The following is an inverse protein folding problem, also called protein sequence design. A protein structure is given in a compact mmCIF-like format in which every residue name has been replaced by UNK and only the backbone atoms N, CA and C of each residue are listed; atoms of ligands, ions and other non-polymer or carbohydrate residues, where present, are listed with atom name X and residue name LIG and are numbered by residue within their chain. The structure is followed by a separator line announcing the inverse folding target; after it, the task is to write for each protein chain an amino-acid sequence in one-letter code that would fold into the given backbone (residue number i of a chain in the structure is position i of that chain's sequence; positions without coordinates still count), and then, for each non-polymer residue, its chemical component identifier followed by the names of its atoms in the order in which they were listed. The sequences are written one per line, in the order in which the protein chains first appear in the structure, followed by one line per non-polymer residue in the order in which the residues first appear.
data_IF_839679058444
#
_entry.id   IF_839679058444
#
_cell.length_a   1.000
_cell.length_b   1.000
_cell.length_c   1.000
_cell.angle_alpha   90.00
_cell.angle_beta   90.00
_cell.angle_gamma   90.00
#
_symmetry.space_group_name_H-M   'P 1'
#
loop_
_entity.id
_entity.type
_entity.pdbx_description
1 polymer ?
#
# COMPACT_ATOMS: atom_id res chain seq x y z
N UNK A 1 -42.94 -21.77 22.94
CA UNK A 1 -42.13 -20.23 22.99
C UNK A 1 -40.75 -20.38 22.64
N UNK A 2 -40.08 -20.50 21.81
CA UNK A 2 -38.49 -20.58 21.81
C UNK A 2 -38.08 -19.05 22.11
N UNK A 3 -37.50 -19.32 23.72
CA UNK A 3 -37.04 -17.53 23.84
C UNK A 3 -35.67 -17.46 22.93
N UNK A 4 -35.99 -16.13 22.19
CA UNK A 4 -34.81 -15.94 21.40
C UNK A 4 -33.62 -15.11 22.04
N UNK A 5 -32.70 -15.77 22.09
CA UNK A 5 -31.68 -13.92 23.33
C UNK A 5 -31.13 -13.49 22.08
N UNK A 6 -32.29 -12.26 22.00
CA UNK A 6 -31.32 -11.89 20.96
C UNK A 6 -30.39 -10.35 21.30
N UNK A 7 -29.10 -10.09 21.25
CA UNK A 7 -28.66 -9.30 22.14
C UNK A 7 -29.03 -8.15 20.91
N UNK A 8 -29.92 -7.04 22.15
CA UNK A 8 -30.06 -5.57 21.46
C UNK A 8 -29.60 -5.02 20.46
N UNK A 9 -29.82 -4.72 19.68
CA UNK A 9 -28.56 -3.56 19.00
C UNK A 9 -28.37 -2.28 19.76
N UNK A 10 -27.01 -2.39 19.68
CA UNK A 10 -26.13 -0.93 20.61
C UNK A 10 -26.69 0.28 19.99
N UNK A 11 -27.85 1.11 19.91
CA UNK A 11 -27.97 2.25 19.09
C UNK A 11 -27.20 3.20 18.89
N UNK A 12 -26.65 3.34 19.99
CA UNK A 12 -25.51 4.70 20.26
C UNK A 12 -24.11 4.30 19.37
N UNK A 13 -23.88 2.56 19.23
CA UNK A 13 -22.69 2.45 18.36
C UNK A 13 -23.03 2.38 16.70
N UNK A 14 -24.33 2.27 16.35
CA UNK A 14 -25.02 1.77 15.63
C UNK A 14 -25.26 3.68 14.69
N UNK A 15 -25.40 4.32 15.62
CA UNK A 15 -25.57 5.84 15.21
C UNK A 15 -24.35 6.32 15.15
N UNK A 16 -23.39 6.19 15.50
CA UNK A 16 -21.93 6.46 15.03
C UNK A 16 -21.45 5.90 13.91
N UNK A 17 -21.66 4.56 13.54
CA UNK A 17 -21.03 4.21 12.40
C UNK A 17 -22.15 4.52 10.78
N UNK A 18 -23.27 4.72 10.96
CA UNK A 18 -23.74 5.35 10.35
C UNK A 18 -24.15 6.72 9.72
N UNK A 19 -23.70 7.57 10.88
CA UNK A 19 -23.27 9.15 10.25
C UNK A 19 -21.84 9.42 10.02
N UNK A 20 -21.26 8.35 9.40
CA UNK A 20 -19.51 8.36 8.42
C UNK A 20 -19.93 8.52 7.42
N UNK A 21 -19.42 9.28 6.25
CA UNK A 21 -18.88 9.26 5.02
C UNK A 21 -18.03 8.18 3.88
N UNK A 22 -18.19 7.99 3.14
CA UNK A 22 -16.95 6.97 2.48
C UNK A 22 -16.02 8.84 2.10
N UNK A 23 -14.58 8.39 2.71
CA UNK A 23 -13.83 9.06 1.68
C UNK A 23 -12.35 7.96 1.70
N UNK A 24 -12.42 8.15 0.28
CA UNK A 24 -11.48 7.32 -0.14
C UNK A 24 -9.58 8.20 0.24
N UNK A 25 -8.85 6.82 0.49
CA UNK A 25 -7.53 6.92 1.05
C UNK A 25 -6.45 5.67 0.48
N UNK A 26 -5.79 6.10 0.42
CA UNK A 26 -4.75 5.58 0.17
C UNK A 26 -3.90 4.75 0.88
N UNK A 27 -3.81 5.45 2.03
CA UNK A 27 -3.31 4.78 3.32
C UNK A 27 -4.00 4.98 4.62
N UNK A 28 -3.79 4.70 5.24
CA UNK A 28 -4.35 4.61 6.96
C UNK A 28 -4.29 5.97 7.57
N UNK A 29 -2.83 6.21 7.37
CA UNK A 29 -2.69 8.05 7.42
C UNK A 29 -3.21 8.98 6.64
N UNK A 30 -3.72 8.70 5.81
CA UNK A 30 -4.34 9.64 5.05
C UNK A 30 -5.58 10.67 5.49
N UNK A 31 -5.81 10.05 6.78
CA UNK A 31 -7.12 10.56 7.53
C UNK A 31 -6.93 10.35 9.22
N UNK A 32 -6.45 11.44 10.18
CA UNK A 32 -6.03 11.49 11.01
C UNK A 32 -7.01 11.70 12.42
N UNK A 33 -6.77 10.98 13.01
CA UNK A 33 -7.59 11.17 14.84
C UNK A 33 -8.95 11.33 14.56
N UNK A 34 -9.38 12.53 15.23
CA UNK A 34 -10.65 13.00 14.72
C UNK A 34 -11.34 13.12 13.66
N UNK A 35 -10.73 12.89 12.34
CA UNK A 35 -11.46 12.90 11.01
C UNK A 35 -11.69 11.32 11.13
N UNK A 36 -11.04 10.64 11.44
CA UNK A 36 -11.86 9.39 11.49
C UNK A 36 -13.50 9.25 12.40
N UNK A 37 -13.99 10.06 13.17
CA UNK A 37 -15.02 10.21 13.87
C UNK A 37 -15.85 10.26 12.39
N UNK A 38 -15.44 11.02 11.45
CA UNK A 38 -16.75 11.04 10.09
C UNK A 38 -16.40 10.46 9.06
N UNK A 39 -15.33 9.83 8.75
CA UNK A 39 -14.64 9.39 7.84
C UNK A 39 -14.78 7.67 7.83
N UNK A 40 -15.83 7.34 6.78
CA UNK A 40 -15.23 5.49 7.14
C UNK A 40 -13.80 5.18 5.55
N UNK A 41 -13.56 4.89 6.37
CA UNK A 41 -12.20 4.54 4.59
C UNK A 41 -11.37 3.06 5.04
N UNK A 42 -11.03 2.38 3.83
CA UNK A 42 -10.65 1.18 3.90
C UNK A 42 -9.10 1.76 3.16
N UNK A 43 -8.06 1.62 3.38
CA UNK A 43 -6.63 1.49 3.02
C UNK A 43 -6.65 1.24 1.57
N UNK A 44 -6.58 1.75 0.46
CA UNK A 44 -6.34 1.28 -0.85
C UNK A 44 -7.53 1.26 -1.14
N UNK A 45 -8.98 1.09 -0.70
CA UNK A 45 -10.31 1.39 -1.47
C UNK A 45 -10.32 2.73 -1.90
N UNK A 46 -10.26 2.89 -3.28
CA UNK A 46 -9.87 4.21 -3.64
C UNK A 46 -11.52 4.55 -4.59
N UNK A 47 -12.46 3.42 -4.68
CA UNK A 47 -14.18 3.64 -5.09
C UNK A 47 -14.59 4.16 -4.53
N UNK A 48 -15.38 5.05 -4.32
CA UNK A 48 -16.61 5.20 -3.63
C UNK A 48 -17.89 3.89 -3.24
N UNK A 49 -18.30 3.45 -4.64
CA UNK A 49 -18.60 2.38 -4.55
C UNK A 49 -18.07 0.91 -3.80
N UNK A 50 -17.07 1.14 -3.54
CA UNK A 50 -16.48 -0.24 -2.79
C UNK A 50 -16.63 0.37 -1.72
N UNK A 51 -16.24 1.68 -1.49
CA UNK A 51 -16.20 1.79 0.23
C UNK A 51 -17.64 1.79 1.05
N UNK A 52 -18.99 1.79 -0.02
CA UNK A 52 -20.41 2.07 0.09
C UNK A 52 -20.40 0.83 0.57
N UNK A 53 -20.07 0.07 -0.04
CA UNK A 53 -20.35 -1.75 -0.03
C UNK A 53 -19.64 -2.02 1.36
N UNK A 54 -18.47 -1.95 1.49
CA UNK A 54 -17.62 -2.26 3.07
C UNK A 54 -18.44 -1.80 4.00
N UNK A 55 -19.12 -0.33 3.80
CA UNK A 55 -19.76 0.18 5.13
C UNK A 55 -20.91 -0.46 5.17
N UNK A 56 -21.40 -0.44 4.51
CA UNK A 56 -22.90 -1.69 4.39
C UNK A 56 -22.12 -3.60 4.93
N UNK A 57 -21.38 -3.40 4.26
CA UNK A 57 -21.14 -4.82 5.45
C UNK A 57 -21.19 -4.63 7.06
N UNK A 58 -19.91 -3.47 7.04
CA UNK A 58 -19.92 -3.47 8.69
C UNK A 58 -20.86 -2.77 9.29
N UNK A 59 -21.80 -2.34 8.64
CA UNK A 59 -23.40 -1.64 9.02
C UNK A 59 -24.12 -3.15 9.48
N UNK A 60 -24.26 -3.85 8.87
CA UNK A 60 -25.09 -5.45 8.86
C UNK A 60 -24.57 -6.46 10.09
N UNK A 61 -22.98 -6.18 10.22
CA UNK A 61 -22.18 -6.63 10.89
C UNK A 61 -22.22 -6.19 12.50
N UNK A 62 -22.78 -4.79 12.39
CA UNK A 62 -23.31 -4.60 14.10
C UNK A 62 -24.51 -4.65 14.74
N UNK A 63 -25.50 -4.33 13.37
CA UNK A 63 -26.80 -3.73 13.45
C UNK A 63 -27.40 -5.22 13.42
N UNK A 64 -27.13 -6.44 12.92
CA UNK A 64 -27.61 -7.53 12.85
C UNK A 64 -26.57 -9.20 13.46
N UNK A 65 -25.65 -8.58 14.14
CA UNK A 65 -24.58 -9.06 15.16
C UNK A 65 -24.24 -10.43 14.02
N UNK A 66 -23.54 -10.20 12.93
CA UNK A 66 -22.77 -10.73 12.11
C UNK A 66 -21.36 -11.11 12.65
N UNK A 67 -21.03 -12.50 11.99
CA UNK A 67 -19.53 -12.72 12.97
C UNK A 67 -18.38 -12.18 11.99
N UNK A 68 -17.12 -12.48 12.47
CA UNK A 68 -16.03 -12.32 11.50
C UNK A 68 -16.07 -12.73 10.38
N UNK A 69 -16.46 -14.21 10.25
CA UNK A 69 -16.45 -15.48 9.13
C UNK A 69 -17.20 -15.00 8.60
N UNK A 70 -18.67 -14.64 8.46
CA UNK A 70 -19.86 -13.86 7.51
C UNK A 70 -19.19 -12.45 6.83
N UNK A 71 -18.39 -11.55 8.12
CA UNK A 71 -17.77 -10.80 7.37
C UNK A 71 -16.59 -10.44 6.37
N UNK A 72 -15.36 -11.86 6.25
CA UNK A 72 -14.54 -12.63 5.42
C UNK A 72 -15.18 -12.79 4.22
N UNK A 73 -16.52 -13.61 3.87
CA UNK A 73 -16.97 -13.72 2.87
C UNK A 73 -17.44 -12.83 2.74
N UNK A 74 -18.05 -11.68 2.60
CA UNK A 74 -18.81 -10.83 2.44
C UNK A 74 -17.84 -9.82 1.79
N UNK A 75 -16.24 -9.59 2.71
CA UNK A 75 -15.20 -8.84 1.86
C UNK A 75 -14.52 -9.45 0.68
N UNK A 76 -14.53 -11.03 0.20
CA UNK A 76 -13.99 -11.31 -0.97
C UNK A 76 -15.19 -11.33 -1.77
N UNK A 77 -16.52 -11.10 -1.44
CA UNK A 77 -17.36 -11.11 -2.69
C UNK A 77 -17.67 -9.71 -2.89
N UNK A 78 -17.24 -8.72 -1.87
CA UNK A 78 -17.24 -6.90 -2.46
C UNK A 78 -16.07 -6.83 -3.05
N UNK A 79 -14.53 -7.73 -2.90
CA UNK A 79 -13.73 -7.50 -3.59
C UNK A 79 -13.27 -7.49 -5.14
N UNK A 80 -14.08 -9.08 -4.98
CA UNK A 80 -14.52 -9.44 -6.60
C UNK A 80 -15.26 -8.62 -7.55
N UNK A 81 -16.71 -8.50 -6.79
CA UNK A 81 -17.52 -7.42 -7.32
C UNK A 81 -16.91 -6.01 -7.98
N UNK A 82 -16.22 -5.78 -7.42
CA UNK A 82 -15.03 -4.42 -7.82
C UNK A 82 -13.72 -4.35 -8.53
N UNK A 83 -12.88 -5.53 -8.63
CA UNK A 83 -12.23 -5.87 -9.04
C UNK A 83 -10.73 -5.50 -8.48
N UNK A 84 -11.40 -5.30 -7.26
CA UNK A 84 -10.31 -4.70 -6.06
C UNK A 84 -8.93 -5.13 -5.57
N UNK A 85 -7.94 -4.83 -6.57
CA UNK A 85 -6.49 -5.44 -5.74
C UNK A 85 -6.06 -4.57 -4.89
N UNK A 86 -5.66 -5.71 -3.74
CA UNK A 86 -5.83 -5.26 -2.10
C UNK A 86 -3.95 -5.65 -1.57
N UNK A 87 -3.66 -5.15 -0.60
CA UNK A 87 -1.92 -5.90 0.19
C UNK A 87 -2.90 -6.69 1.03
N UNK A 88 -1.68 -7.66 1.43
CA UNK A 88 -1.85 -8.42 2.24
C UNK A 88 -3.00 -9.32 2.17
N UNK A 89 -3.25 -10.46 3.42
CA UNK A 89 -3.43 -11.60 3.63
C UNK A 89 -5.34 -11.64 3.41
N UNK A 90 -6.30 -11.88 2.91
CA UNK A 90 -7.38 -11.35 2.72
C UNK A 90 -8.28 -11.52 4.02
N UNK A 91 -8.33 -13.10 4.89
CA UNK A 91 -8.73 -13.00 5.96
C UNK A 91 -7.87 -11.76 7.01
N UNK A 92 -7.28 -11.45 6.87
CA UNK A 92 -6.41 -10.43 7.97
C UNK A 92 -6.89 -9.39 7.77
N UNK A 93 -6.63 -9.06 6.41
CA UNK A 93 -7.49 -7.89 6.16
C UNK A 93 -9.06 -7.20 6.84
N UNK A 94 -9.31 -8.09 5.83
CA UNK A 94 -11.14 -8.79 6.58
C UNK A 94 -11.09 -8.37 8.25
N UNK A 95 -10.49 -8.86 8.83
CA UNK A 95 -10.24 -9.17 10.36
C UNK A 95 -9.43 -7.64 10.71
N UNK A 96 -8.96 -6.83 10.38
CA UNK A 96 -8.25 -5.30 10.39
C UNK A 96 -9.74 -4.50 10.32
N UNK A 97 -10.16 -4.78 9.25
CA UNK A 97 -11.35 -3.87 9.23
C UNK A 97 -12.07 -4.13 9.87
N UNK A 98 -13.03 -5.69 10.20
CA UNK A 98 -14.36 -5.26 10.98
C UNK A 98 -13.76 -5.36 12.41
N UNK A 99 -12.58 -5.53 12.73
CA UNK A 99 -12.15 -5.45 14.16
C UNK A 99 -12.16 -3.75 14.40
N UNK A 100 -11.56 -3.06 13.93
CA UNK A 100 -11.09 -2.05 14.25
C UNK A 100 -12.24 -1.05 14.14
N UNK A 101 -13.26 -1.17 13.32
CA UNK A 101 -14.82 -0.43 12.79
C UNK A 101 -15.45 -0.89 14.18
N UNK A 102 -15.67 -2.26 14.43
CA UNK A 102 -16.81 -2.91 14.96
C UNK A 102 -16.20 -2.28 16.32
N UNK A 103 -14.83 -2.03 17.38
CA UNK A 103 -14.15 -1.60 18.50
C UNK A 103 -14.45 -0.02 18.44
N UNK A 104 -14.16 0.55 17.44
CA UNK A 104 -14.35 1.98 17.47
C UNK A 104 -15.20 2.37 17.34
N UNK A 105 -16.64 1.95 16.40
CA UNK A 105 -17.73 2.57 17.18
C UNK A 105 -18.65 1.81 18.35
N UNK A 106 -18.12 1.13 18.93
CA UNK A 106 -18.77 0.74 20.06
C UNK A 106 -17.71 1.75 21.33
N UNK A 107 -16.70 1.97 21.61
CA UNK A 107 -16.07 3.25 21.89
C UNK A 107 -17.23 4.10 22.18
N UNK A 108 -16.95 4.47 21.11
CA UNK A 108 -17.66 6.20 20.59
C UNK A 108 -19.25 5.72 21.30
N UNK A 109 -19.75 4.70 21.17
CA UNK A 109 -21.28 4.92 21.84
C UNK A 109 -21.41 4.53 23.14
N UNK A 110 -20.10 3.99 24.21
CA UNK A 110 -19.80 3.93 25.14
C UNK A 110 -19.71 5.01 25.71
N UNK A 111 -18.20 5.72 25.17
CA UNK A 111 -18.38 7.65 25.77
C UNK A 111 -19.38 8.57 25.47
N UNK A 112 -20.92 7.87 24.63
CA UNK A 112 -21.80 8.97 24.80
C UNK A 112 -22.72 8.00 26.25
N UNK A 113 -22.64 7.16 26.17
CA UNK A 113 -23.12 6.37 27.44
C UNK A 113 -22.75 6.99 28.81
N UNK A 114 -21.23 7.01 28.87
CA UNK A 114 -20.85 7.56 30.05
C UNK A 114 -20.72 8.88 30.04
N UNK A 115 -20.39 10.00 29.17
CA UNK A 115 -21.19 11.23 29.25
C UNK A 115 -22.13 11.65 30.16
N UNK A 116 -23.06 11.11 29.55
CA UNK A 116 -24.84 11.21 29.65
C UNK A 116 -24.86 10.65 31.05
N UNK A 117 -24.30 9.83 31.75
CA UNK A 117 -24.59 9.56 33.29
C UNK A 117 -23.40 10.05 34.33
N UNK A 118 -22.44 10.40 33.45
CA UNK A 118 -21.10 10.49 34.72
C UNK A 118 -21.74 11.71 35.69
N UNK A 119 -22.91 12.21 35.75
CA UNK A 119 -23.41 12.95 37.36
C UNK A 119 -23.84 11.76 37.90
N UNK A 120 -23.76 10.82 38.08
CA UNK A 120 -24.25 9.43 39.08
C UNK A 120 -23.04 8.49 38.96
N UNK A 121 -22.42 8.33 37.89
CA UNK A 121 -21.16 7.82 37.59
C UNK A 121 -20.00 8.80 37.52
N UNK A 122 -19.36 9.09 37.86
CA UNK A 122 -18.34 10.43 37.83
C UNK A 122 -16.83 9.56 37.78
N UNK A 123 -16.62 8.51 37.64
CA UNK A 123 -15.28 7.87 37.53
C UNK A 123 -15.60 7.06 36.46
N UNK A 124 -13.59 6.41 35.93
CA UNK A 124 -14.29 5.71 34.79
C UNK A 124 -12.98 4.66 35.39
N UNK A 125 -13.01 3.58 34.81
CA UNK A 125 -11.52 2.46 35.21
C UNK A 125 -11.36 1.94 34.09
N UNK A 126 -9.95 1.75 34.13
CA UNK A 126 -9.11 1.08 32.70
C UNK A 126 -9.38 0.22 32.61
N UNK A 127 -9.50 -0.96 31.77
CA UNK A 127 -9.89 -2.70 32.24
C UNK A 127 -8.61 -2.99 31.32
N UNK A 128 -7.69 -3.53 30.96
CA UNK A 128 -6.84 -4.27 29.99
C UNK A 128 -8.03 -5.90 29.62
N UNK A 129 -7.41 -5.75 28.39
CA UNK A 129 -8.58 -6.86 27.78
C UNK A 129 -8.18 -8.45 28.65
N UNK A 130 -7.11 -8.37 29.24
CA UNK A 130 -6.85 -10.24 29.42
C UNK A 130 -6.17 -10.54 28.43
N UNK A 131 -5.61 -10.15 27.27
CA UNK A 131 -4.30 -10.66 26.21
C UNK A 131 -4.02 -11.32 27.13
N UNK A 132 -2.94 -13.02 26.80
CA UNK A 132 -1.70 -13.46 26.86
C UNK A 132 -0.65 -12.91 26.65
N UNK A 133 -0.75 -11.99 25.71
CA UNK A 133 0.85 -11.03 25.12
C UNK A 133 -0.01 -9.54 25.58
N UNK A 134 -0.39 -8.85 26.51
CA UNK A 134 -0.49 -7.70 27.02
C UNK A 134 0.90 -6.89 26.53
N UNK A 135 0.11 -5.42 25.82
CA UNK A 135 1.18 -4.48 25.71
C UNK A 135 1.63 -4.09 27.46
N UNK A 136 2.76 -3.76 27.48
CA UNK A 136 2.90 -3.55 28.63
C UNK A 136 2.52 -2.42 29.77
N UNK A 137 2.23 -1.24 28.75
CA UNK A 137 1.46 -0.20 28.92
C UNK A 137 0.20 -0.22 29.60
N UNK A 138 -0.31 -1.33 28.41
CA UNK A 138 -1.90 -1.14 28.92
C UNK A 138 -2.31 -2.05 29.92
N UNK A 139 -1.45 -2.96 30.20
CA UNK A 139 -1.23 -3.66 31.63
C UNK A 139 -1.19 -2.91 33.17
N UNK A 140 -0.15 -2.04 32.68
CA UNK A 140 0.00 -1.10 33.93
C UNK A 140 -0.94 -0.58 34.06
N UNK A 141 -1.69 -0.05 33.21
CA UNK A 141 -3.07 1.27 33.65
C UNK A 141 -4.07 0.19 34.13
N UNK A 142 -4.32 -1.29 34.23
CA UNK A 142 -5.09 -2.29 34.70
C UNK A 142 -5.79 -1.70 35.78
N UNK A 143 -7.04 -1.51 35.91
CA UNK A 143 -7.95 -0.91 36.93
C UNK A 143 -7.00 0.80 37.41
N UNK A 144 -6.86 1.37 36.71
CA UNK A 144 -6.57 2.97 37.08
C UNK A 144 -7.95 3.48 36.62
N UNK A 145 -8.11 4.28 38.40
CA UNK A 145 -9.39 4.87 37.64
C UNK A 145 -9.21 6.37 37.99
N UNK A 146 -9.94 6.96 37.10
CA UNK A 146 -10.24 8.45 36.74
C UNK A 146 -11.18 9.18 36.93
N UNK A 147 -11.44 10.28 37.50
CA UNK A 147 -12.45 11.19 37.20
C UNK A 147 -13.03 10.97 35.45
N UNK A 148 -13.77 10.95 35.18
CA UNK A 148 -14.86 10.83 33.59
C UNK A 148 -13.95 11.86 32.95
N UNK A 149 -13.92 13.28 33.14
CA UNK A 149 -13.39 14.60 32.89
C UNK A 149 -12.16 14.59 32.98
N UNK A 150 -10.88 13.94 33.31
CA UNK A 150 -9.50 13.77 33.30
C UNK A 150 -9.17 13.86 31.71
N UNK A 151 -8.45 14.89 31.74
CA UNK A 151 -7.53 14.67 30.52
C UNK A 151 -6.84 14.00 30.27
N UNK A 152 -6.49 12.88 31.00
CA UNK A 152 -5.78 11.84 30.37
C UNK A 152 -6.38 10.80 29.07
N UNK A 153 -7.69 10.95 29.65
CA UNK A 153 -8.67 10.26 29.04
C UNK A 153 -8.88 10.42 27.52
N UNK A 154 -8.23 12.08 27.25
CA UNK A 154 -8.49 12.72 25.82
C UNK A 154 -7.29 11.76 25.08
N UNK A 155 -6.52 11.06 25.32
CA UNK A 155 -5.69 9.95 24.35
C UNK A 155 -5.62 8.86 24.59
N UNK A 156 -6.12 8.71 26.08
CA UNK A 156 -5.68 7.00 26.48
C UNK A 156 -7.25 6.07 26.17
N UNK A 157 -8.39 6.66 26.05
CA UNK A 157 -9.31 6.24 25.44
C UNK A 157 -9.44 4.92 24.79
N UNK A 158 -10.28 3.77 25.78
CA UNK A 158 -9.71 2.33 24.77
C UNK A 158 -10.26 2.04 23.60
N UNK A 159 -9.38 1.32 22.84
CA UNK A 159 -8.94 1.04 21.35
C UNK A 159 -7.84 1.86 21.11
N UNK A 160 -7.04 2.12 21.81
CA UNK A 160 -5.17 2.48 21.76
C UNK A 160 -4.53 2.24 20.59
N UNK A 161 -4.73 1.69 19.79
CA UNK A 161 -4.26 0.52 18.53
C UNK A 161 -5.28 -0.48 17.72
N UNK A 162 -4.67 -0.72 16.97
CA UNK A 162 -4.83 -2.22 16.25
C UNK A 162 -4.89 -3.51 17.28
N UNK A 163 -5.98 -4.31 17.27
CA UNK A 163 -5.99 -5.53 17.86
C UNK A 163 -6.56 -4.95 19.15
N UNK A 164 -6.46 -3.78 19.76
CA UNK A 164 -6.38 -3.42 21.34
C UNK A 164 -7.57 -3.67 21.20
N UNK A 165 -7.90 -4.79 22.68
CA UNK A 165 -9.55 -5.08 23.71
C UNK A 165 -9.43 -4.57 24.59
N UNK A 166 -8.96 -3.33 24.73
CA UNK A 166 -8.65 -2.89 26.26
C UNK A 166 -10.59 -2.01 26.26
N UNK A 167 -11.46 -1.97 27.43
CA UNK A 167 -12.39 -1.26 27.56
C UNK A 167 -12.50 -0.13 29.25
N UNK A 168 -12.89 0.86 28.40
CA UNK A 168 -13.35 1.84 29.95
C UNK A 168 -14.72 1.78 30.26
N UNK A 169 -15.03 1.65 31.45
CA UNK A 169 -16.49 1.46 31.85
C UNK A 169 -16.38 2.78 33.41
N UNK A 170 -17.82 2.87 33.18
CA UNK A 170 -17.99 4.21 34.32
C UNK A 170 -18.37 3.48 35.31
N UNK A 171 -17.94 4.28 36.69
CA UNK A 171 -18.28 3.74 38.14
C UNK A 171 -18.70 5.05 39.13
N UNK A 172 -19.89 4.45 39.80
CA UNK A 172 -20.19 5.05 40.94
C UNK A 172 -19.21 5.17 42.24
N UNK A 173 -19.88 6.28 43.10
CA UNK A 173 -18.94 5.79 44.36
C UNK A 173 -18.81 4.71 44.97
N UNK A 174 -20.58 4.42 44.87
CA UNK A 174 -20.58 2.82 45.90
C UNK A 174 -20.03 1.90 44.84
N UNK A 175 -19.52 1.70 43.43
CA UNK A 175 -18.66 1.07 42.85
C UNK A 175 -17.20 0.63 43.51
N UNK A 176 -16.53 1.90 43.76
CA UNK A 176 -15.74 2.04 44.09
C UNK A 176 -15.30 1.31 45.41
N UNK A 177 -16.38 1.54 46.78
CA UNK A 177 -16.13 1.09 47.45
C UNK A 177 -16.30 -0.16 47.71
N UNK A 178 -17.43 -1.34 46.98
CA UNK A 178 -17.80 -2.47 46.73
C UNK A 178 -16.70 -3.00 46.05
N UNK A 179 -15.63 -2.50 44.84
CA UNK A 179 -14.35 -3.08 44.50
C UNK A 179 -13.23 -2.68 45.15
N UNK A 180 -13.50 -2.36 46.25
CA UNK A 180 -12.15 -1.75 46.79
C UNK A 180 -11.29 -0.90 46.16
N UNK A 181 -12.01 -0.16 45.28
CA UNK A 181 -10.68 0.66 44.80
C UNK A 181 -10.94 1.68 44.85
N UNK A 182 -10.00 2.47 44.76
CA UNK A 182 -9.92 3.99 44.94
C UNK A 182 -8.82 4.69 43.75
N UNK A 183 -9.65 5.94 43.40
CA UNK A 183 -9.07 7.21 42.61
C UNK A 183 -7.63 7.27 42.69
N UNK A 184 -7.13 6.92 41.29
CA UNK A 184 -5.72 7.60 41.54
C UNK A 184 -4.91 8.97 41.18
N UNK A 185 -4.20 9.31 41.01
CA UNK A 185 -3.95 10.38 40.70
C UNK A 185 -3.19 10.23 39.09
N UNK A 186 -3.43 11.19 38.21
CA UNK A 186 -4.09 11.00 36.77
C UNK A 186 -2.08 10.91 36.59
N UNK A 187 -2.08 9.88 35.73
CA UNK A 187 -0.73 9.50 34.94
C UNK A 187 0.17 10.71 34.32
N UNK A 188 1.43 11.10 34.48
CA UNK A 188 2.13 11.55 33.05
C UNK A 188 2.24 11.20 32.27
N UNK A 189 2.02 11.93 31.27
CA UNK A 189 1.89 11.45 30.11
C UNK A 189 3.12 11.63 29.30
N UNK A 190 4.12 10.62 28.76
CA UNK A 190 5.18 10.70 28.02
C UNK A 190 5.24 10.34 26.39
N UNK A 191 5.74 11.07 25.79
CA UNK A 191 5.53 11.30 24.28
C UNK A 191 6.76 10.68 23.53
N UNK A 192 6.52 10.46 22.28
CA UNK A 192 7.42 9.89 21.49
C UNK A 192 7.39 10.87 20.37
N UNK A 193 8.28 11.03 19.48
CA UNK A 193 8.40 11.22 18.24
C UNK A 193 7.94 10.22 16.75
N UNK A 194 6.54 10.39 16.42
CA UNK A 194 6.54 9.17 15.55
C UNK A 194 6.74 10.17 13.97
N UNK A 195 7.39 9.58 12.80
CA UNK A 195 7.96 10.71 11.63
C UNK A 195 6.71 9.55 10.88
N UNK A 196 5.98 10.06 9.64
CA UNK A 196 4.85 9.55 8.67
C UNK A 196 6.26 9.37 7.75
N UNK A 197 6.77 8.20 7.32
CA UNK A 197 7.62 7.36 6.37
C UNK A 197 7.35 8.10 4.93
N UNK A 198 6.10 8.30 4.72
CA UNK A 198 5.85 9.45 3.40
C UNK A 198 5.73 10.28 2.98
N UNK A 199 4.80 11.24 4.34
CA UNK A 199 5.07 12.74 4.02
C UNK A 199 6.06 13.58 5.09
N UNK A 200 6.95 12.78 5.74
CA UNK A 200 7.82 13.01 6.62
C UNK A 200 7.43 14.17 7.60
N UNK A 201 6.03 14.72 8.02
CA UNK A 201 5.26 14.77 8.82
C UNK A 201 6.05 14.01 10.17
N UNK A 202 6.31 14.91 11.32
CA UNK A 202 6.76 14.22 12.47
C UNK A 202 5.22 14.67 13.80
N UNK A 203 4.72 13.24 14.46
CA UNK A 203 3.79 13.81 15.48
C UNK A 203 4.31 13.10 16.73
N UNK A 204 3.83 14.17 17.85
CA UNK A 204 4.00 13.43 18.93
C UNK A 204 2.99 12.92 19.32
N UNK A 205 3.43 11.22 19.70
CA UNK A 205 2.33 10.12 20.06
C UNK A 205 2.80 10.02 21.36
N UNK A 206 1.44 9.96 22.76
CA UNK A 206 1.22 9.18 23.87
C UNK A 206 1.97 7.71 23.89
N UNK A 207 3.37 7.74 24.68
CA UNK A 207 3.59 6.09 24.66
C UNK A 207 2.63 4.98 25.17
N UNK A 208 2.77 3.99 24.66
CA UNK A 208 1.74 2.72 24.59
C UNK A 208 0.18 3.42 23.53
N UNK A 209 -0.16 4.16 22.91
CA UNK A 209 -0.83 4.20 22.19
C UNK A 209 -0.27 4.19 20.27
N UNK A 210 -0.96 3.48 19.56
CA UNK A 210 -0.48 3.09 18.33
C UNK A 210 -0.95 4.73 17.54
N UNK A 211 -0.23 5.32 17.01
CA UNK A 211 -0.36 6.44 15.68
C UNK A 211 -1.74 6.66 15.25
N UNK A 212 -2.34 7.93 15.66
CA UNK A 212 -4.13 8.14 14.95
C UNK A 212 -4.78 7.29 15.94
N UNK A 213 -4.65 6.69 16.72
CA UNK A 213 -5.75 6.60 18.01
C UNK A 213 -5.29 7.23 19.62
N UNK A 214 -4.81 8.37 19.47
CA UNK A 214 -5.04 8.95 20.64
C UNK A 214 -5.93 10.24 20.36
N UNK A 215 -6.78 9.76 20.33
CA UNK A 215 -7.86 10.85 20.27
C UNK A 215 -9.11 9.86 20.74
N UNK A 216 -10.38 10.39 21.79
CA UNK A 216 -11.67 9.83 22.59
C UNK A 216 -12.38 9.85 20.87
N UNK A 217 -13.18 8.95 20.49
CA UNK A 217 -13.89 8.95 19.54
C UNK A 217 -15.36 9.16 20.00
N UNK A 218 -15.80 10.54 19.31
CA UNK A 218 -17.12 11.17 19.94
C UNK A 218 -17.72 11.30 18.60
N UNK A 219 -19.18 11.29 18.69
CA UNK A 219 -20.19 11.85 18.00
C UNK A 219 -20.95 13.25 18.59
N UNK A 220 -19.71 14.38 18.00
CA UNK A 220 -20.48 15.78 18.05
C UNK A 220 -20.65 16.07 16.84
N UNK A 221 -22.10 17.09 16.46
CA UNK A 221 -22.27 17.53 15.25
C UNK A 221 -21.51 18.17 15.32
N UNK A 222 -20.71 19.30 15.82
CA UNK A 222 -20.00 20.12 15.34
C UNK A 222 -18.75 19.80 14.76
N UNK A 223 -18.24 18.87 15.39
CA UNK A 223 -16.90 18.24 14.35
C UNK A 223 -17.67 17.53 13.20
N UNK A 224 -19.28 17.25 12.28
CA UNK A 224 -19.37 17.19 11.50
C UNK A 224 -19.17 18.16 10.05
N UNK A 225 -19.20 19.58 10.90
CA UNK A 225 -19.25 21.04 10.11
C UNK A 225 -17.81 20.56 9.59
N UNK A 226 -17.02 20.50 10.81
CA UNK A 226 -15.47 20.86 10.94
C UNK A 226 -14.97 19.73 9.59
N UNK A 227 -15.30 18.93 9.71
CA UNK A 227 -14.73 17.53 9.04
C UNK A 227 -15.35 17.43 7.37
N UNK A 228 -16.56 17.52 7.39
CA UNK A 228 -16.99 18.17 6.10
C UNK A 228 -16.64 19.47 5.67
N UNK A 229 -15.89 20.53 5.89
CA UNK A 229 -15.27 21.60 5.50
C UNK A 229 -13.25 20.99 4.79
N UNK A 230 -13.38 20.17 5.94
CA UNK A 230 -12.00 19.31 5.45
C UNK A 230 -11.77 18.12 4.42
N UNK A 231 -13.02 17.84 4.64
CA UNK A 231 -13.21 16.91 3.17
C UNK A 231 -13.47 17.76 1.73
N UNK A 232 -14.49 18.89 1.75
CA UNK A 232 -14.96 19.51 0.68
C UNK A 232 -13.69 20.55 0.03
N UNK A 233 -12.38 20.71 1.49
CA UNK A 233 -11.08 21.55 0.90
C UNK A 233 -10.14 21.07 0.27
N UNK A 234 -10.46 19.40 0.13
CA UNK A 234 -9.57 18.94 -0.51
C UNK A 234 -10.26 18.56 -1.94
N UNK A 235 -9.01 18.70 -2.96
CA UNK A 235 -9.15 18.81 -4.03
C UNK A 235 -9.52 17.36 -4.66
N UNK A 236 -10.16 17.31 -6.41
CA UNK A 236 -11.26 16.52 -6.54
C UNK A 236 -10.20 15.11 -6.27
N UNK A 237 -10.49 13.64 -6.30
CA UNK A 237 -9.46 12.67 -6.05
C UNK A 237 -8.85 12.39 -6.85
N UNK A 238 -9.10 12.68 -8.40
CA UNK A 238 -8.26 12.66 -9.68
C UNK A 238 -6.75 13.75 -9.52
N UNK A 239 -7.51 14.32 -8.79
CA UNK A 239 -6.18 16.05 -8.80
C UNK A 239 -5.32 15.05 -7.38
N UNK A 240 -5.65 14.31 -6.67
CA UNK A 240 -5.15 14.31 -5.15
C UNK A 240 -4.19 12.82 -5.01
N UNK A 241 -4.02 12.43 -6.42
CA UNK A 241 -3.40 11.23 -6.63
C UNK A 241 -2.85 11.53 -7.86
N UNK A 242 -1.46 11.56 -7.92
CA UNK A 242 -0.36 11.13 -9.15
C UNK A 242 -1.04 9.66 -9.63
N UNK A 243 -1.49 9.70 -10.76
CA UNK A 243 -1.76 8.14 -11.38
C UNK A 243 -0.98 7.16 -11.66
N UNK A 244 -0.67 6.35 -10.60
CA UNK A 244 0.08 5.34 -10.54
C UNK A 244 0.58 4.50 -11.68
N UNK A 245 0.94 4.47 -12.53
CA UNK A 245 1.63 4.59 -13.37
C UNK A 245 2.17 3.10 -13.34
N UNK A 246 3.04 2.69 -11.98
CA UNK A 246 3.39 1.28 -12.00
C UNK A 246 1.91 0.70 -11.05
N UNK A 247 1.41 -0.40 -11.75
CA UNK A 247 0.11 -0.26 -10.59
C UNK A 247 0.26 -1.04 -9.55
N UNK A 248 1.55 -2.24 -9.26
CA UNK A 248 1.92 -2.54 -8.50
C UNK A 248 3.05 -3.10 -8.57
N UNK A 249 4.05 -3.42 -7.52
CA UNK A 249 5.66 -4.21 -7.08
C UNK A 249 5.01 -4.79 -6.13
N UNK A 250 5.88 -5.92 -6.14
CA UNK A 250 6.09 -6.95 -4.87
C UNK A 250 7.39 -6.87 -4.37
N UNK A 251 8.03 -6.21 -3.65
CA UNK A 251 9.49 -5.87 -3.24
C UNK A 251 9.92 -6.42 -1.85
N UNK A 252 11.13 -6.91 -1.88
CA UNK A 252 11.81 -7.30 -1.13
C UNK A 252 12.96 -6.19 -0.39
N UNK A 253 13.17 -5.12 -0.88
CA UNK A 253 13.81 -3.88 -0.55
C UNK A 253 12.60 -3.02 -0.39
N UNK A 254 13.01 -2.38 0.79
CA UNK A 254 12.40 -1.39 1.04
C UNK A 254 12.20 0.00 0.72
N UNK A 255 13.16 0.84 0.24
CA UNK A 255 13.26 1.78 -0.88
C UNK A 255 13.10 1.82 -2.30
N UNK A 256 12.40 0.74 -2.62
CA UNK A 256 12.06 0.13 -4.18
C UNK A 256 10.83 -0.40 -3.86
N UNK A 257 9.54 0.36 -4.53
CA UNK A 257 8.23 0.17 -4.49
C UNK A 257 7.68 0.78 -5.31
N UNK A 258 6.44 -0.16 -6.54
CA UNK A 258 5.52 0.90 -6.98
C UNK A 258 5.49 2.47 -7.20
N UNK A 259 5.03 3.07 -6.02
CA UNK A 259 5.35 4.18 -5.72
C UNK A 259 6.65 4.89 -6.02
N UNK A 260 7.71 4.50 -5.78
CA UNK A 260 9.11 4.99 -6.34
C UNK A 260 9.40 4.86 -7.30
N UNK A 261 8.82 3.97 -8.26
CA UNK A 261 8.86 3.35 -9.47
C UNK A 261 7.79 4.66 -11.14
N UNK A 262 6.62 5.02 -9.87
CA UNK A 262 5.58 5.31 -10.54
C UNK A 262 6.15 7.11 -10.07
N UNK A 263 6.79 7.49 -9.83
CA UNK A 263 6.83 9.10 -9.06
C UNK A 263 8.21 9.12 -9.68
N UNK A 264 9.15 8.43 -10.42
CA UNK A 264 10.43 8.39 -11.58
C UNK A 264 9.45 8.09 -12.99
N UNK A 265 8.61 7.81 -13.38
CA UNK A 265 8.08 7.61 -14.99
C UNK A 265 7.01 9.19 -14.79
N UNK A 266 6.54 9.21 -13.74
CA UNK A 266 5.54 10.47 -13.85
C UNK A 266 6.33 11.70 -13.98
N UNK A 267 7.96 11.74 -13.91
CA UNK A 267 8.85 12.51 -13.72
C UNK A 267 8.93 13.01 -15.40
N UNK A 268 8.68 11.83 -15.88
CA UNK A 268 9.87 11.80 -17.65
C UNK A 268 8.63 12.82 -18.52
N UNK A 269 7.17 12.20 -17.99
CA UNK A 269 6.30 13.61 -18.88
C UNK A 269 6.28 13.31 -20.43
N UNK A 270 6.47 12.17 -21.18
CA UNK A 270 6.46 11.69 -22.47
C UNK A 270 5.23 10.89 -22.57
N UNK A 271 4.88 11.10 -24.34
CA UNK A 271 3.84 9.98 -24.88
C UNK A 271 4.32 8.70 -24.71
N UNK A 272 5.37 8.42 -24.72
CA UNK A 272 5.74 7.17 -24.70
C UNK A 272 5.83 6.27 -23.70
N UNK A 273 5.63 7.42 -22.05
CA UNK A 273 5.44 7.13 -20.96
C UNK A 273 4.13 6.53 -20.45
N UNK A 274 2.88 7.49 -21.01
CA UNK A 274 1.46 7.24 -21.46
C UNK A 274 1.32 5.86 -22.34
N UNK A 275 1.73 5.44 -23.35
CA UNK A 275 1.94 4.51 -23.87
C UNK A 275 2.37 3.08 -22.99
N UNK A 276 3.33 3.10 -21.94
CA UNK A 276 4.07 2.01 -21.80
C UNK A 276 3.20 1.78 -20.14
N UNK A 277 2.50 3.10 -20.01
CA UNK A 277 1.35 2.59 -18.47
C UNK A 277 -0.04 2.20 -18.86
N UNK A 278 -0.58 2.26 -20.17
CA UNK A 278 -1.39 1.67 -20.69
C UNK A 278 -1.57 0.34 -20.64
N UNK A 279 -0.32 0.01 -21.33
CA UNK A 279 0.28 -1.50 -21.29
C UNK A 279 0.25 -2.32 -20.11
N UNK A 280 1.04 -1.33 -19.27
CA UNK A 280 1.06 -2.27 -17.96
C UNK A 280 -0.12 -2.39 -17.07
N UNK A 281 -1.09 -1.62 -17.20
CA UNK A 281 -2.38 -1.46 -16.69
C UNK A 281 -3.58 -2.85 -17.49
N UNK A 282 -3.50 -2.44 -19.07
CA UNK A 282 -3.84 -3.39 -19.86
C UNK A 282 -3.25 -5.14 -19.50
N UNK A 283 -2.35 -5.25 -19.61
CA UNK A 283 -1.74 -6.88 -19.49
C UNK A 283 -1.58 -7.17 -17.69
N UNK A 284 -2.05 -6.52 -16.95
CA UNK A 284 -1.42 -6.56 -15.53
C UNK A 284 -0.73 -6.66 -15.11
N UNK A 285 0.15 -6.35 -16.00
CA UNK A 285 1.96 -6.95 -15.91
C UNK A 285 2.61 -6.46 -14.49
N UNK A 286 2.82 -7.71 -13.60
CA UNK A 286 3.41 -7.46 -12.44
C UNK A 286 4.65 -7.51 -12.06
N UNK A 287 5.41 -6.86 -10.96
CA UNK A 287 6.96 -6.42 -10.72
C UNK A 287 7.32 -7.14 -9.50
N UNK A 288 8.41 -7.76 -9.56
CA UNK A 288 9.16 -8.85 -8.25
C UNK A 288 10.32 -7.93 -8.12
N UNK A 289 10.58 -7.23 -7.20
CA UNK A 289 12.16 -6.53 -6.60
C UNK A 289 12.74 -7.46 -5.97
N UNK A 290 13.53 -8.37 -6.33
CA UNK A 290 14.08 -9.59 -5.23
C UNK A 290 15.42 -9.43 -4.80
N UNK A 291 15.80 -9.20 -3.11
CA UNK A 291 17.47 -10.21 -2.97
C UNK A 291 18.17 -10.99 -3.85
N UNK A 292 19.65 -11.28 -4.16
CA UNK A 292 20.19 -12.08 -5.07
C UNK A 292 20.13 -13.57 -4.19
N UNK A 293 19.96 -13.16 -2.99
CA UNK A 293 19.58 -14.36 -1.79
C UNK A 293 18.56 -15.55 -1.88
N UNK A 294 17.27 -14.25 -2.80
CA UNK A 294 15.98 -14.83 -2.66
C UNK A 294 15.54 -15.51 -4.38
N UNK A 295 16.42 -15.21 -5.23
CA UNK A 295 16.33 -16.10 -6.28
C UNK A 295 16.99 -17.14 -6.70
N UNK A 296 17.90 -17.77 -5.74
CA UNK A 296 18.62 -18.94 -5.59
C UNK A 296 17.73 -20.35 -5.49
N UNK A 297 16.45 -20.26 -5.19
CA UNK A 297 15.75 -21.54 -5.33
C UNK A 297 15.78 -22.13 -3.76
N UNK A 298 16.73 -21.52 -2.65
CA UNK A 298 16.84 -21.96 -1.07
C UNK A 298 16.12 -21.54 0.00
N UNK A 299 16.56 -21.68 0.98
CA UNK A 299 15.40 -21.23 1.92
C UNK A 299 14.97 -20.16 2.23
N UNK A 300 15.84 -18.86 1.59
CA UNK A 300 15.12 -17.49 1.81
C UNK A 300 14.40 -16.89 0.29
N UNK A 301 14.81 -18.07 -0.80
CA UNK A 301 13.53 -18.01 -2.16
C UNK A 301 12.12 -18.82 -1.25
N UNK A 302 12.13 -19.80 -1.13
CA UNK A 302 10.97 -20.62 0.02
C UNK A 302 10.10 -19.56 0.76
N UNK A 303 11.10 -18.82 1.61
CA UNK A 303 10.65 -18.59 2.93
C UNK A 303 9.58 -17.06 2.33
N UNK A 304 9.69 -16.42 1.11
CA UNK A 304 8.73 -15.77 0.16
C UNK A 304 8.01 -15.93 -1.20
N UNK A 305 8.03 -17.41 -1.24
CA UNK A 305 7.03 -18.46 -2.06
C UNK A 305 5.82 -18.06 -2.34
N UNK A 306 4.89 -18.29 -0.93
CA UNK A 306 3.78 -18.08 -0.48
C UNK A 306 3.32 -16.41 -0.89
N UNK A 307 4.01 -15.55 -0.60
CA UNK A 307 3.69 -14.15 -0.57
C UNK A 307 3.64 -13.76 -2.21
N UNK A 308 4.69 -14.05 -3.29
CA UNK A 308 5.11 -14.09 -4.59
C UNK A 308 3.71 -14.77 -4.63
N UNK A 309 3.42 -16.58 -4.51
CA UNK A 309 2.43 -16.71 -5.69
C UNK A 309 1.21 -16.11 -5.50
N UNK A 310 0.55 -15.09 -4.08
CA UNK A 310 -0.43 -14.76 -3.61
C UNK A 310 -0.52 -13.14 -4.32
N UNK A 311 0.77 -12.41 -4.46
CA UNK A 311 0.65 -11.28 -5.44
C UNK A 311 0.98 -11.62 -7.16
N UNK A 312 1.21 -12.99 -7.60
CA UNK A 312 1.09 -13.17 -9.34
C UNK A 312 0.00 -13.96 -9.08
N UNK A 313 -1.50 -14.07 -8.17
CA UNK A 313 -2.55 -14.29 -8.65
C UNK A 313 -2.39 -16.45 -8.92
N UNK A 314 -1.40 -17.17 -8.31
CA UNK A 314 -1.12 -18.47 -8.52
C UNK A 314 -1.55 -19.16 -7.56
N UNK A 315 -2.42 -20.47 -7.80
CA UNK A 315 -2.67 -21.16 -6.86
C UNK A 315 -1.72 -22.02 -5.76
N UNK A 316 -0.34 -22.10 -6.06
CA UNK A 316 0.42 -22.44 -5.05
C UNK A 316 1.88 -21.68 -5.09
N UNK A 317 2.33 -22.16 -3.96
CA UNK A 317 3.56 -21.33 -4.02
C UNK A 317 4.73 -22.33 -4.24
N UNK A 318 5.05 -21.65 -5.66
CA UNK A 318 6.22 -22.17 -6.01
C UNK A 318 7.46 -21.32 -6.13
N UNK A 319 8.86 -21.36 -6.23
CA UNK A 319 10.05 -21.03 -6.68
C UNK A 319 10.42 -20.73 -7.76
N UNK A 320 9.74 -21.36 -8.85
CA UNK A 320 9.93 -21.46 -10.31
C UNK A 320 9.98 -20.12 -11.22
N UNK A 321 8.35 -19.26 -10.65
CA UNK A 321 7.90 -18.36 -10.55
C UNK A 321 8.87 -17.23 -11.04
N UNK A 322 9.70 -17.15 -10.39
CA UNK A 322 11.25 -16.24 -9.94
C UNK A 322 12.44 -16.57 -9.43
N UNK A 323 12.92 -17.99 -9.54
CA UNK A 323 14.39 -18.42 -9.57
C UNK A 323 15.12 -18.06 -10.86
N UNK A 324 16.36 -18.04 -10.23
CA UNK A 324 17.18 -18.29 -11.26
C UNK A 324 18.13 -19.24 -11.12
N UNK A 325 18.81 -20.08 -12.23
CA UNK A 325 19.78 -20.97 -12.12
C UNK A 325 21.06 -20.64 -11.49
N UNK A 326 21.89 -19.04 -12.09
CA UNK A 326 22.78 -18.41 -11.98
C UNK A 326 22.31 -17.16 -11.05
N UNK A 327 21.67 -16.75 -10.25
CA UNK A 327 21.04 -15.56 -9.42
C UNK A 327 22.05 -14.49 -9.53
N UNK A 328 23.57 -14.90 -9.10
CA UNK A 328 25.10 -14.17 -9.21
C UNK A 328 25.69 -13.08 -10.66
N UNK A 329 24.69 -13.95 -12.15
CA UNK A 329 24.98 -13.54 -12.93
C UNK A 329 23.79 -12.73 -13.73
N UNK A 330 22.65 -13.01 -13.37
CA UNK A 330 21.25 -12.22 -13.78
C UNK A 330 21.21 -11.15 -12.98
N UNK A 331 20.91 -9.79 -13.44
CA UNK A 331 20.51 -8.42 -13.24
C UNK A 331 18.77 -8.42 -13.20
N UNK A 332 18.12 -9.08 -14.11
CA UNK A 332 16.81 -9.19 -14.28
C UNK A 332 16.42 -10.52 -15.18
N UNK A 333 14.75 -10.67 -14.88
CA UNK A 333 14.94 -11.70 -16.06
C UNK A 333 12.97 -11.87 -16.44
N UNK A 334 12.51 -11.92 -17.50
CA UNK A 334 11.10 -12.72 -17.64
C UNK A 334 11.07 -13.44 -19.03
N UNK A 335 9.71 -14.14 -18.50
CA UNK A 335 9.29 -15.33 -19.82
C UNK A 335 7.97 -14.77 -20.64
N UNK A 336 8.43 -15.17 -21.72
CA UNK A 336 6.55 -14.89 -22.71
C UNK A 336 5.53 -15.67 -21.93
N UNK A 337 5.66 -16.51 -21.17
CA UNK A 337 4.64 -17.13 -20.55
C UNK A 337 4.00 -16.75 -18.99
N UNK A 338 4.58 -15.59 -18.79
CA UNK A 338 4.51 -14.62 -17.71
C UNK A 338 3.99 -13.65 -17.65
N UNK A 339 3.58 -12.89 -17.28
CA UNK A 339 2.74 -11.74 -17.56
C UNK A 339 3.34 -10.69 -15.79
N UNK A 340 4.53 -11.40 -15.81
CA UNK A 340 5.84 -10.30 -14.51
C UNK A 340 7.01 -10.56 -15.07
N UNK A 341 7.21 -9.70 -14.17
CA UNK A 341 8.90 -9.54 -14.68
C UNK A 341 9.82 -9.61 -13.24
N UNK A 342 10.81 -9.75 -13.36
CA UNK A 342 11.92 -10.53 -11.82
C UNK A 342 12.90 -9.01 -12.45
N UNK A 343 13.28 -8.55 -10.70
CA UNK A 343 14.41 -7.45 -11.02
C UNK A 343 14.98 -7.92 -9.30
N UNK A 344 16.67 -7.76 -9.57
CA UNK A 344 17.56 -7.89 -8.56
C UNK A 344 18.09 -6.49 -7.76
N UNK A 345 17.86 -6.31 -7.05
CA UNK A 345 18.16 -5.37 -6.48
C UNK A 345 19.23 -5.69 -4.73
N UNK A 346 20.43 -4.77 -4.55
CA UNK A 346 20.05 -5.17 -3.37
C UNK A 346 19.40 -4.60 -2.41
N UNK A 347 19.90 -5.17 -0.67
CA UNK A 347 18.89 -3.98 0.45
C UNK A 347 19.60 -2.73 0.88
N UNK A 348 20.75 -2.10 0.27
CA UNK A 348 20.93 -0.84 -0.42
C UNK A 348 20.47 -0.21 -1.33
N UNK A 349 20.17 -0.48 -2.27
CA UNK A 349 19.42 -0.09 -3.74
C UNK A 349 18.03 0.93 -2.65
N UNK A 350 18.15 2.21 -3.99
CA UNK A 350 16.92 3.06 -3.22
C UNK A 350 17.19 3.68 -4.54
N UNK A 351 15.84 3.94 -4.96
CA UNK A 351 15.26 4.72 -5.65
C UNK A 351 14.90 6.37 -5.43
N UNK A 352 14.97 6.91 -3.99
CA UNK A 352 14.70 8.12 -3.68
C UNK A 352 15.54 8.80 -3.93
N UNK A 353 16.51 8.42 -4.70
CA UNK A 353 17.65 9.82 -4.52
C UNK A 353 18.22 9.62 -6.34
N UNK A 354 17.30 8.73 -7.05
CA UNK A 354 17.54 8.28 -8.05
C UNK A 354 16.69 9.67 -9.10
N UNK A 355 17.27 10.32 -9.91
CA UNK A 355 16.62 11.62 -10.91
C UNK A 355 16.30 10.96 -11.96
N UNK A 356 15.34 11.90 -12.75
CA UNK A 356 15.20 11.33 -14.17
C UNK A 356 16.25 11.88 -14.94
N UNK A 357 16.82 13.41 -14.51
CA UNK A 357 18.39 13.30 -15.42
C UNK A 357 19.54 12.86 -15.25
N UNK A 358 19.48 11.43 -14.02
CA UNK A 358 20.25 10.81 -14.57
C UNK A 358 20.15 9.40 -15.17
N UNK A 359 18.90 9.26 -15.32
CA UNK A 359 18.87 8.25 -15.86
C UNK A 359 18.77 8.29 -17.32
N UNK A 360 18.26 9.79 -18.09
CA UNK A 360 18.74 10.11 -19.62
C UNK A 360 20.04 10.60 -19.93
N UNK A 361 21.05 10.96 -19.16
CA UNK A 361 22.20 11.25 -18.93
C UNK A 361 22.98 9.61 -19.00
N UNK A 362 22.65 8.83 -18.55
CA UNK A 362 23.02 7.20 -18.45
C UNK A 362 22.63 7.14 -20.36
N UNK A 363 21.38 7.17 -20.79
CA UNK A 363 21.15 7.10 -21.70
C UNK A 363 22.06 7.61 -23.05
N UNK A 364 21.88 8.69 -23.03
CA UNK A 364 22.93 9.73 -23.04
C UNK A 364 24.17 9.52 -24.02
N UNK A 365 25.01 8.90 -22.83
CA UNK A 365 26.28 7.99 -22.56
C UNK A 365 26.27 7.06 -23.38
N UNK A 366 25.33 6.55 -23.67
CA UNK A 366 25.24 5.18 -24.86
C UNK A 366 25.35 5.37 -25.95
N UNK A 367 24.27 6.73 -26.31
CA UNK A 367 23.89 6.74 -27.64
C UNK A 367 25.86 7.81 -27.98
N UNK A 368 26.28 8.47 -27.12
CA UNK A 368 28.35 9.23 -27.83
C UNK A 368 28.75 8.26 -27.83
N UNK A 369 28.79 7.41 -26.75
CA UNK A 369 29.87 6.21 -27.23
C UNK A 369 29.30 5.19 -27.66
N UNK A 370 28.69 5.00 -28.60
CA UNK A 370 28.53 4.31 -29.79
C UNK A 370 28.57 5.29 -30.70
N UNK A 371 28.26 5.99 -31.10
CA UNK A 371 29.01 7.30 -31.90
C UNK A 371 30.66 7.11 -31.62
N UNK A 372 31.27 6.94 -30.88
CA UNK A 372 32.84 6.92 -31.05
C UNK A 372 33.13 5.66 -31.02
N UNK A 373 32.03 4.48 -31.74
CA UNK A 373 32.62 3.28 -31.94
C UNK A 373 33.21 2.58 -30.46
N UNK A 374 32.62 2.66 -29.60
CA UNK A 374 32.71 2.70 -28.32
C UNK A 374 31.76 1.90 -27.10
N UNK A 375 30.54 0.79 -27.85
CA UNK A 375 29.76 0.52 -27.20
C UNK A 375 29.91 0.04 -26.02
N UNK A 376 29.06 1.03 -25.21
CA UNK A 376 28.43 -0.46 -23.92
C UNK A 376 28.31 -1.33 -23.27
N UNK A 377 28.63 -2.33 -22.77
CA UNK A 377 27.62 -3.76 -22.89
C UNK A 377 26.37 -3.32 -22.54
N UNK A 378 25.76 -2.71 -21.51
CA UNK A 378 23.85 -2.42 -21.51
C UNK A 378 23.76 -1.06 -21.15
N UNK A 379 22.58 -0.59 -21.31
CA UNK A 379 21.81 0.79 -20.71
C UNK A 379 22.46 0.63 -19.44
N UNK A 380 22.01 -0.68 -18.28
CA UNK A 380 21.80 -0.84 -17.00
C UNK A 380 23.28 -0.36 -16.36
N UNK A 381 24.15 -0.64 -17.17
CA UNK A 381 25.32 -1.02 -16.85
C UNK A 381 25.49 0.55 -16.95
N UNK A 382 25.59 1.65 -17.62
CA UNK A 382 25.77 3.27 -17.65
C UNK A 382 24.73 3.71 -16.73
N UNK A 383 23.64 3.17 -16.00
CA UNK A 383 23.13 3.63 -15.16
C UNK A 383 23.93 2.80 -13.53
N UNK A 384 24.21 1.77 -13.39
CA UNK A 384 24.97 1.66 -12.51
C UNK A 384 26.53 2.92 -12.17
N UNK A 385 26.84 3.57 -13.35
CA UNK A 385 27.59 4.61 -12.84
C UNK A 385 27.32 5.54 -12.22
N UNK A 386 26.15 6.06 -12.56
CA UNK A 386 25.72 7.12 -11.88
C UNK A 386 25.31 7.13 -10.48
N UNK A 387 24.30 6.09 -10.38
CA UNK A 387 23.57 5.25 -8.87
C UNK A 387 22.83 3.34 -8.94
N UNK A 388 23.45 3.07 -7.82
CA UNK A 388 23.08 1.91 -7.83
C UNK A 388 21.36 1.43 -8.38
N UNK A 389 20.60 2.13 -7.94
CA UNK A 389 18.88 2.49 -8.15
C UNK A 389 18.69 2.46 -9.25
N UNK A 390 19.30 3.72 -9.72
CA UNK A 390 19.33 3.63 -11.22
C UNK A 390 19.57 2.43 -12.35
N UNK A 391 20.44 1.36 -12.04
CA UNK A 391 20.86 0.61 -12.43
C UNK A 391 19.49 -0.50 -12.58
N UNK A 392 18.87 -0.56 -11.54
CA UNK A 392 17.75 -1.23 -11.33
C UNK A 392 16.45 -0.88 -11.74
N UNK A 393 16.24 0.59 -12.30
CA UNK A 393 15.34 0.93 -12.96
C UNK A 393 15.37 0.88 -13.95
N UNK A 394 16.59 0.99 -14.48
CA UNK A 394 16.95 0.75 -15.90
C UNK A 394 16.47 -0.80 -16.26
N UNK A 395 17.05 -1.79 -15.72
CA UNK A 395 17.05 -3.21 -15.71
C UNK A 395 15.43 -3.22 -15.68
N UNK A 396 14.77 -2.72 -14.80
CA UNK A 396 12.95 -2.69 -14.63
C UNK A 396 12.13 -2.52 -16.57
N UNK A 397 12.92 -1.62 -16.82
CA UNK A 397 12.41 -1.11 -17.91
C UNK A 397 13.11 -2.21 -18.60
N UNK A 398 14.15 -2.39 -19.17
CA UNK A 398 14.77 -3.52 -19.70
C UNK A 398 13.72 -4.98 -19.75
N UNK A 399 13.71 -5.35 -18.80
CA UNK A 399 12.55 -6.72 -18.52
C UNK A 399 11.08 -6.27 -19.08
N UNK A 400 10.68 -5.02 -18.93
CA UNK A 400 9.37 -4.95 -19.42
C UNK A 400 9.66 -4.95 -20.68
N UNK A 401 10.30 -4.31 -21.49
CA UNK A 401 10.64 -4.55 -23.02
C UNK A 401 10.56 -5.61 -23.57
N UNK A 402 10.75 -6.83 -22.64
CA UNK A 402 10.83 -8.57 -23.56
C UNK A 402 9.16 -8.43 -22.98
N UNK A 403 8.37 -7.74 -22.00
CA UNK A 403 7.20 -8.10 -22.04
C UNK A 403 6.29 -7.53 -22.51
N UNK A 404 6.50 -6.01 -23.28
CA UNK A 404 6.23 -5.48 -24.31
C UNK A 404 6.06 -5.97 -25.71
N UNK A 405 7.41 -6.54 -25.92
CA UNK A 405 7.69 -7.48 -27.56
C UNK A 405 6.96 -8.73 -26.89
N UNK A 406 6.88 -9.65 -26.27
CA UNK A 406 5.89 -10.57 -25.92
C UNK A 406 4.56 -10.19 -26.63
N UNK A 407 3.98 -9.27 -25.59
CA UNK A 407 2.68 -9.34 -26.05
C UNK A 407 2.19 -8.08 -27.83
N UNK A 408 3.49 -7.63 -27.82
CA UNK A 408 3.38 -7.47 -29.29
C UNK A 408 3.02 -8.52 -30.46
N UNK A 409 3.41 -9.51 -30.13
CA UNK A 409 3.94 -10.92 -30.65
C UNK A 409 4.64 -10.90 -31.57
N UNK A 410 5.96 -10.45 -30.46
CA UNK A 410 7.45 -10.67 -31.31
C UNK A 410 7.60 -10.68 -32.94
N UNK A 411 7.24 -9.08 -33.85
CA UNK A 411 7.58 -9.13 -34.48
C UNK A 411 8.81 -9.70 -35.40
N UNK A 412 9.51 -9.76 -36.34
CA UNK A 412 10.77 -9.69 -36.71
C UNK A 412 11.70 -8.79 -36.68
N UNK A 413 12.55 -8.79 -36.64
CA UNK A 413 13.90 -7.85 -36.69
C UNK A 413 14.74 -8.09 -37.79
N UNK A 414 14.27 -7.10 -38.63
CA UNK A 414 15.39 -7.26 -39.85
C UNK A 414 16.77 -6.89 -39.56
N UNK A 415 17.82 -7.36 -40.56
CA UNK A 415 19.16 -8.01 -40.11
C UNK A 415 19.59 -6.29 -40.22
N UNK A 416 18.79 -5.52 -41.12
CA UNK A 416 19.41 -3.96 -41.72
C UNK A 416 19.00 -3.33 -40.27
N UNK A 417 18.17 -3.61 -39.42
CA UNK A 417 17.64 -3.09 -37.63
C UNK A 417 18.46 -3.60 -36.87
N UNK A 418 18.88 -4.58 -36.88
CA UNK A 418 19.72 -5.23 -36.17
C UNK A 418 21.48 -4.75 -36.16
N UNK A 419 21.91 -4.37 -36.95
CA UNK A 419 23.24 -3.23 -37.08
C UNK A 419 23.03 -2.45 -36.26
N UNK A 420 21.57 -1.76 -36.08
CA UNK A 420 21.74 -0.08 -35.19
C UNK A 420 21.78 -0.79 -34.18
N UNK A 421 22.55 -1.88 -33.47
CA UNK A 421 22.34 -2.11 -32.47
C UNK A 421 23.38 -1.18 -30.99
N UNK A 422 22.61 -0.37 -30.32
CA UNK A 422 23.41 0.72 -29.70
C UNK A 422 24.61 -0.01 -28.46
N UNK A 423 23.77 -1.46 -28.07
CA UNK A 423 25.18 -1.90 -26.81
C UNK A 423 25.32 -2.82 -27.21
N UNK A 424 26.69 -3.41 -26.83
CA UNK A 424 26.81 -4.81 -26.79
C UNK A 424 25.86 -5.76 -26.48
N UNK A 425 25.43 -5.63 -25.81
CA UNK A 425 24.04 -6.93 -24.97
C UNK A 425 23.06 -6.25 -26.03
N UNK A 426 22.73 -5.63 -27.07
CA UNK A 426 21.81 -5.56 -27.37
C UNK A 426 21.89 -6.50 -29.17
N UNK A 427 23.22 -6.69 -29.19
CA UNK A 427 23.69 -7.62 -30.40
C UNK A 427 23.23 -9.58 -30.09
N UNK A 428 23.24 -9.71 -29.03
CA UNK A 428 23.30 -11.21 -28.57
C UNK A 428 21.92 -11.82 -29.29
N UNK A 429 20.77 -11.16 -29.34
CA UNK A 429 19.53 -11.55 -29.52
C UNK A 429 18.55 -10.81 -29.95
N UNK A 430 17.23 -11.30 -30.71
CA UNK A 430 16.07 -10.06 -31.37
C UNK A 430 15.51 -9.87 -29.96
N UNK A 431 15.61 -10.45 -28.93
CA UNK A 431 14.89 -10.22 -27.66
C UNK A 431 15.94 -9.05 -26.69
N UNK A 432 17.27 -9.00 -26.85
CA UNK A 432 17.66 -8.13 -25.99
C UNK A 432 18.29 -7.08 -27.16
N UNK A 433 18.03 -6.67 -28.16
CA UNK A 433 18.15 -6.08 -29.41
C UNK A 433 16.44 -4.99 -28.92
N UNK A 434 15.43 -5.77 -28.93
CA UNK A 434 14.11 -4.62 -28.23
C UNK A 434 14.01 -4.26 -26.91
N UNK A 435 14.58 -5.15 -26.18
CA UNK A 435 14.44 -4.79 -24.77
C UNK A 435 15.92 -3.62 -24.49
N UNK A 436 16.99 -3.40 -24.71
CA UNK A 436 17.75 -2.43 -24.70
C UNK A 436 17.27 -1.04 -25.99
N UNK A 437 16.71 -1.08 -26.69
CA UNK A 437 16.23 0.00 -27.82
C UNK A 437 14.69 0.21 -26.80
N UNK A 438 14.42 -0.73 -26.22
CA UNK A 438 13.47 0.29 -25.53
C UNK A 438 13.08 1.07 -24.51
N UNK A 439 14.60 1.00 -23.92
CA UNK A 439 15.02 1.92 -22.65
C UNK A 439 15.24 2.93 -23.68
N UNK A 440 15.88 3.21 -24.55
CA UNK A 440 15.88 4.21 -25.13
C UNK A 440 14.52 5.09 -25.76
N UNK A 441 13.97 4.18 -26.01
CA UNK A 441 12.81 4.65 -26.24
C UNK A 441 11.78 5.74 -25.44
N UNK A 442 11.77 4.62 -24.14
CA UNK A 442 11.18 5.24 -23.45
C UNK A 442 12.06 6.68 -22.34
N UNK A 443 13.46 6.80 -22.43
CA UNK A 443 13.71 7.69 -21.52
C UNK A 443 14.29 8.63 -22.19
N UNK A 444 14.89 8.27 -23.78
CA UNK A 444 15.18 9.32 -24.27
C UNK A 444 14.58 9.37 -25.82
N UNK A 445 13.16 9.13 -26.25
CA UNK A 445 12.38 9.55 -27.41
C UNK A 445 12.61 10.28 -28.38
N UNK A 446 12.87 11.37 -28.14
CA UNK A 446 13.42 12.50 -29.48
C UNK A 446 14.33 12.21 -29.89
N UNK A 447 15.69 11.75 -28.92
CA UNK A 447 17.43 11.37 -29.65
C UNK A 447 17.11 10.44 -30.13
N UNK A 448 16.35 9.00 -30.07
CA UNK A 448 16.37 7.96 -30.41
C UNK A 448 15.46 8.15 -31.98
N UNK A 449 14.71 8.90 -31.93
CA UNK A 449 13.75 9.21 -33.51
C UNK A 449 14.95 10.03 -34.51
N UNK A 450 15.74 11.03 -34.00
CA UNK A 450 16.38 12.17 -34.82
C UNK A 450 17.54 11.00 -35.10
N UNK A 451 18.41 10.36 -34.34
CA UNK A 451 19.52 9.42 -34.60
C UNK A 451 19.07 8.25 -35.66
N UNK A 452 18.27 7.11 -34.50
CA UNK A 452 17.74 5.92 -35.02
C UNK A 452 16.42 5.55 -35.85
N UNK A 453 16.02 6.59 -36.36
CA UNK A 453 14.12 6.36 -36.60
C UNK A 453 13.37 5.21 -36.74
N UNK A 454 14.57 4.58 -37.86
CA UNK A 454 14.11 2.92 -37.70
C UNK A 454 13.62 1.99 -37.04
N UNK A 455 14.66 2.43 -35.75
CA UNK A 455 14.50 1.71 -34.41
C UNK A 455 13.24 2.10 -33.51
N UNK A 456 13.62 3.66 -33.86
CA UNK A 456 12.48 4.15 -32.78
C UNK A 456 11.09 4.25 -33.45
N UNK A 457 10.46 4.09 -34.59
CA UNK A 457 9.75 3.51 -35.70
C UNK A 457 9.15 1.83 -35.25
N UNK A 458 9.85 1.08 -35.24
CA UNK A 458 9.85 -0.08 -34.99
C UNK A 458 9.38 -0.20 -33.63
N UNK A 459 10.28 0.29 -32.51
CA UNK A 459 9.48 -0.11 -31.48
C UNK A 459 7.91 0.68 -30.95
N UNK A 460 7.86 1.44 -31.01
CA UNK A 460 6.43 2.43 -31.21
C UNK A 460 5.52 1.33 -31.82
N UNK A 461 5.76 1.12 -32.97
CA UNK A 461 4.78 0.05 -33.49
C UNK A 461 4.45 -1.07 -32.72
N UNK A 462 5.54 -2.07 -32.24
CA UNK A 462 5.11 -3.07 -31.56
C UNK A 462 4.41 -2.61 -30.25
N UNK A 463 4.41 -0.75 -29.63
CA UNK A 463 4.16 -1.07 -28.21
C UNK A 463 2.92 -0.48 -28.90
N UNK A 464 2.17 0.36 -29.57
CA UNK A 464 1.01 0.52 -30.01
C UNK A 464 0.69 -1.15 -30.66
N UNK A 465 0.68 -2.17 -30.94
CA UNK A 465 0.52 -3.59 -31.08
C UNK A 465 -0.10 -4.02 -30.05
N UNK A 466 1.41 -3.91 -28.84
CA UNK A 466 0.97 -4.28 -27.33
C UNK A 466 -0.23 -3.39 -26.75
N UNK A 467 -0.92 -2.09 -27.46
CA UNK A 467 -1.29 -1.69 -26.54
C UNK A 467 -3.17 -1.93 -26.70
N UNK A 468 -2.94 -2.46 -28.31
CA UNK A 468 -4.62 -3.12 -28.78
C UNK A 468 -4.26 -4.49 -28.77
N UNK A 469 -3.81 -5.46 -28.79
CA UNK A 469 -3.76 -6.64 -28.16
C UNK A 469 -4.65 -7.04 -26.65
N UNK A 470 -5.82 -7.63 -26.65
CA UNK A 470 -6.42 -7.78 -25.15
C UNK A 470 -5.50 -9.76 -25.42
N UNK A 471 -5.55 -9.74 -24.10
CA UNK A 471 -5.76 -11.06 -23.46
C UNK A 471 -6.31 -12.39 -24.33
#
# INVERSE_FOLDING_TARGET
MSVAYGSLPFKQQIAYLRQKHNVPTERWADLWKHAHDRGFMVAGAMKTDLLADFRAAVDKAISEGKSLNWFKQAFNDIADKHGWQYNGHPSWRAQVIYETNLRQSYTAGREQQMQATKATRPYAIYKHSGSEHPRHEHLSWHNLVLPIDDPWWKTHTPTNGYGCGCKKFSLSERDLERKGLKVSPSPTVEYYEWVDKVTGEAHQIPKGIDPGFDYVPTSSEALTKQTQALVAQKPPLAERLPERAVPSAFSTVSRISAETMSQLLSQLKSAEVAAFTDILKQHSLKTLILKQSELSGGVKARAIAEPIAQYLNKAQPYTGYYRSRRPTRVNGFTNASWDHVIVKAKSTDSLNKVTVEQLQAACDKVFDLFAMHKPTWSFSTEGAVFDSGARVFITWIHEMGHQVYFKAGQPPIADSLRASALTVYSKTNHHEWFAEHFIAWLLQPERLKREYPRAFDFIQSAVEKARYTKE
#
